data_IF_205634272688
#
_entry.id   IF_205634272688
#
_cell.length_a   1.000
_cell.length_b   1.000
_cell.length_c   1.000
_cell.angle_alpha   90.00
_cell.angle_beta   90.00
_cell.angle_gamma   90.00
#
_symmetry.space_group_name_H-M   'P 1'
#
loop_
_entity.id
_entity.type
_entity.pdbx_description
1 polymer ?
#
# COMPACT_ATOMS: atom_id res chain seq x y z
N UNK A 1 -12.90 -8.17 -18.11
CA UNK A 1 -11.27 -8.35 -18.71
C UNK A 1 -11.43 -8.16 -17.00
N UNK A 2 -10.43 -9.18 -16.28
CA UNK A 2 -9.73 -9.36 -14.99
C UNK A 2 -8.11 -9.23 -14.92
N UNK A 3 -7.64 -8.34 -13.91
CA UNK A 3 -6.14 -8.58 -13.95
C UNK A 3 -5.92 -9.43 -12.60
N UNK A 4 -5.35 -10.43 -12.69
CA UNK A 4 -4.72 -10.92 -11.92
C UNK A 4 -3.25 -10.62 -11.49
N UNK A 5 -2.86 -10.71 -10.44
CA UNK A 5 -1.68 -10.37 -9.62
C UNK A 5 -0.79 -11.56 -9.35
N UNK A 6 0.25 -11.58 -9.62
CA UNK A 6 0.91 -12.62 -8.65
C UNK A 6 2.69 -12.15 -8.12
N UNK A 7 2.77 -12.44 -6.95
CA UNK A 7 4.13 -11.86 -5.79
C UNK A 7 4.51 -13.14 -5.44
N UNK A 8 5.76 -12.51 -4.70
CA UNK A 8 6.69 -13.55 -4.08
C UNK A 8 6.01 -13.60 -2.55
N UNK A 9 5.52 -12.47 -2.19
CA UNK A 9 4.91 -12.05 -1.03
C UNK A 9 3.25 -12.61 -0.68
N UNK A 10 2.65 -12.73 0.22
CA UNK A 10 1.63 -13.21 0.78
C UNK A 10 0.46 -12.35 0.19
N UNK A 11 -0.22 -12.56 -0.89
CA UNK A 11 -1.84 -11.55 -0.26
C UNK A 11 -3.18 -11.99 0.21
N UNK A 12 -2.20 -12.82 1.47
CA UNK A 12 -4.10 -13.49 2.59
C UNK A 12 -2.95 -12.68 3.91
N UNK A 13 -4.10 -12.75 4.74
CA UNK A 13 -3.38 -13.35 6.17
C UNK A 13 -3.43 -14.54 6.88
N UNK A 14 -2.74 -14.88 7.99
CA UNK A 14 -2.59 -15.64 8.47
C UNK A 14 -2.78 -15.48 10.32
N UNK A 15 -3.58 -17.00 10.63
CA UNK A 15 -3.85 -16.88 11.86
C UNK A 15 -3.47 -17.91 12.54
N UNK A 16 -2.66 -17.83 14.14
CA UNK A 16 -2.32 -18.68 14.85
C UNK A 16 -2.98 -18.70 16.54
N UNK A 17 -2.55 -19.20 17.13
CA UNK A 17 -3.59 -19.33 18.58
C UNK A 17 -2.73 -17.66 19.01
N UNK A 18 -1.32 -17.44 19.06
CA UNK A 18 -1.14 -16.16 19.09
C UNK A 18 -1.45 -14.73 18.76
N UNK A 19 -2.30 -14.66 17.37
CA UNK A 19 -2.44 -13.54 16.68
C UNK A 19 -2.31 -13.96 15.74
N UNK A 20 -2.21 -12.66 14.50
CA UNK A 20 -2.67 -12.48 13.16
C UNK A 20 -1.28 -11.84 12.58
N UNK A 21 -1.10 -12.20 11.50
CA UNK A 21 0.15 -11.36 10.33
C UNK A 21 -0.77 -10.86 9.42
N UNK A 22 -0.52 -9.39 8.72
CA UNK A 22 -0.83 -9.25 8.17
C UNK A 22 -0.49 -9.29 6.47
N UNK A 23 -0.99 -8.74 5.45
CA UNK A 23 -1.26 -9.10 3.96
C UNK A 23 0.52 -8.55 4.03
N UNK A 24 1.48 -9.78 2.90
CA UNK A 24 2.79 -9.20 2.84
C UNK A 24 2.45 -7.51 1.77
N UNK A 25 3.48 -7.17 1.70
CA UNK A 25 4.13 -5.82 1.19
C UNK A 25 4.33 -5.95 -0.07
N UNK A 26 3.66 -6.32 -0.89
CA UNK A 26 4.06 -6.99 -2.62
C UNK A 26 4.22 -5.21 -3.71
N UNK A 27 5.50 -5.56 -3.67
CA UNK A 27 6.12 -4.39 -4.38
C UNK A 27 6.16 -5.04 -5.85
N UNK A 28 6.88 -5.67 -6.21
CA UNK A 28 6.96 -6.25 -7.10
C UNK A 28 6.23 -7.54 -7.65
N UNK A 29 5.38 -7.39 -8.57
CA UNK A 29 4.67 -8.61 -8.89
C UNK A 29 4.73 -8.63 -10.73
N UNK A 30 3.88 -9.99 -10.95
CA UNK A 30 3.29 -10.08 -12.51
C UNK A 30 1.90 -9.68 -12.39
N UNK A 31 1.47 -8.64 -13.78
CA UNK A 31 -0.10 -8.96 -13.96
C UNK A 31 -0.24 -9.80 -15.65
N UNK A 32 -1.71 -10.15 -15.06
CA UNK A 32 -1.98 -11.29 -16.36
C UNK A 32 -3.74 -10.96 -16.47
N UNK A 33 -4.29 -10.90 -17.60
CA UNK A 33 -5.49 -10.73 -17.42
C UNK A 33 -6.06 -11.92 -17.85
N UNK A 34 -7.32 -12.09 -17.72
CA UNK A 34 -8.43 -13.37 -17.93
C UNK A 34 -9.72 -12.52 -18.46
N UNK A 35 -10.35 -13.11 -19.52
CA UNK A 35 -11.60 -13.20 -20.27
C UNK A 35 -12.28 -13.47 -19.30
N UNK A 36 -13.60 -12.60 -19.29
CA UNK A 36 -14.78 -13.32 -18.30
C UNK A 36 -15.85 -12.75 -18.98
N UNK A 37 -16.21 -14.06 -19.29
CA UNK A 37 -17.89 -14.00 -20.15
C UNK A 37 -19.17 -13.28 -18.86
N UNK A 38 -18.82 -14.85 -18.23
CA UNK A 38 -20.55 -14.41 -17.49
C UNK A 38 -19.78 -14.57 -16.04
N UNK A 39 -21.09 -14.90 -14.85
CA UNK A 39 -20.45 -15.15 -13.63
C UNK A 39 -19.93 -16.23 -13.27
N UNK A 40 -20.16 -16.98 -13.96
CA UNK A 40 -19.67 -18.79 -14.01
C UNK A 40 -18.18 -18.35 -14.12
N UNK A 41 -17.47 -18.26 -15.14
CA UNK A 41 -16.14 -17.97 -15.08
C UNK A 41 -15.77 -16.92 -14.35
N UNK A 42 -15.96 -16.12 -13.42
CA UNK A 42 -15.79 -15.14 -12.47
C UNK A 42 -15.68 -16.15 -11.03
N UNK A 43 -16.73 -16.91 -10.95
CA UNK A 43 -16.71 -17.83 -9.73
C UNK A 43 -15.44 -18.84 -9.89
N UNK A 44 -15.63 -19.50 -11.15
CA UNK A 44 -13.88 -19.88 -11.05
C UNK A 44 -12.56 -19.72 -11.03
N UNK A 45 -12.81 -18.47 -11.28
CA UNK A 45 -11.54 -17.53 -11.08
C UNK A 45 -10.97 -17.05 -9.95
N UNK A 46 -12.24 -16.51 -9.09
CA UNK A 46 -12.55 -16.70 -7.50
C UNK A 46 -11.78 -17.71 -6.84
N UNK A 47 -12.45 -18.77 -7.19
CA UNK A 47 -11.91 -20.58 -6.65
C UNK A 47 -10.72 -20.55 -6.63
N UNK A 48 -9.99 -20.33 -7.78
CA UNK A 48 -8.77 -20.67 -7.56
C UNK A 48 -8.08 -20.11 -7.39
N UNK A 49 -8.13 -18.46 -7.07
CA UNK A 49 -7.32 -17.65 -6.80
C UNK A 49 -7.86 -17.75 -5.18
N UNK A 50 -8.75 -18.18 -4.43
CA UNK A 50 -8.82 -18.50 -2.90
C UNK A 50 -8.41 -19.38 -2.52
N UNK A 51 -7.33 -20.27 -3.46
CA UNK A 51 -6.51 -21.68 -3.08
C UNK A 51 -4.87 -21.11 -3.22
N UNK A 52 -4.72 -20.11 -4.00
CA UNK A 52 -3.37 -19.28 -4.13
C UNK A 52 -2.73 -18.20 -3.41
N UNK A 53 -2.33 -18.23 -1.93
CA UNK A 53 -1.96 -16.75 -1.06
C UNK A 53 -0.76 -15.90 -1.86
N UNK A 54 -0.40 -16.46 -3.30
CA UNK A 54 0.67 -15.52 -3.84
C UNK A 54 -0.30 -14.62 -5.16
N UNK A 55 -1.70 -14.68 -5.15
CA UNK A 55 -2.17 -14.72 -6.15
C UNK A 55 -3.47 -13.42 -5.06
N UNK A 56 -3.72 -12.23 -6.49
CA UNK A 56 -5.17 -11.38 -5.66
C UNK A 56 -5.62 -10.67 -6.84
N UNK A 57 -6.37 -9.76 -7.53
CA UNK A 57 -6.81 -8.85 -8.49
C UNK A 57 -6.90 -7.63 -8.19
N UNK A 58 -6.18 -6.56 -9.02
CA UNK A 58 -6.60 -5.40 -9.49
C UNK A 58 -7.43 -5.01 -10.63
N UNK A 59 -7.49 -3.95 -10.87
CA UNK A 59 -8.42 -3.52 -11.66
C UNK A 59 -7.23 -2.64 -12.75
N UNK A 60 -6.39 -2.73 -12.94
CA UNK A 60 -5.15 -1.81 -13.29
C UNK A 60 -5.02 -2.98 -14.62
N UNK A 61 -4.71 -2.47 -16.19
CA UNK A 61 -4.36 -3.15 -16.98
C UNK A 61 -2.96 -3.20 -17.20
N UNK A 62 -1.85 -4.34 -17.03
CA UNK A 62 -0.55 -4.57 -17.18
C UNK A 62 0.12 -4.10 -18.29
N UNK A 63 1.10 -3.12 -18.39
CA UNK A 63 1.85 -2.12 -19.61
C UNK A 63 2.33 -3.67 -20.69
N UNK A 64 2.78 -4.56 -19.66
CA UNK A 64 4.26 -6.29 -19.79
C UNK A 64 3.17 -7.15 -19.27
N UNK A 65 2.33 -8.28 -19.70
CA UNK A 65 1.45 -9.32 -19.59
C UNK A 65 2.93 -10.07 -18.84
N UNK A 66 2.78 -10.58 -17.82
CA UNK A 66 3.47 -11.84 -17.33
C UNK A 66 5.06 -11.10 -17.00
N UNK A 67 5.33 -9.81 -17.34
CA UNK A 67 6.57 -9.04 -16.57
C UNK A 67 6.28 -8.97 -15.09
N UNK A 68 7.83 -9.19 -14.32
CA UNK A 68 8.05 -8.32 -12.93
C UNK A 68 8.06 -7.04 -13.01
N UNK A 69 6.96 -6.39 -12.66
CA UNK A 69 6.84 -4.91 -12.61
C UNK A 69 6.73 -4.54 -11.24
N UNK A 70 6.74 -3.09 -10.87
CA UNK A 70 6.69 -2.40 -9.80
C UNK A 70 5.38 -1.91 -10.13
N UNK A 71 4.52 -2.90 -8.54
CA UNK A 71 3.35 -2.44 -8.42
C UNK A 71 2.53 -0.90 -7.78
N UNK A 72 3.18 -0.20 -7.46
CA UNK A 72 3.33 1.05 -6.98
C UNK A 72 4.23 2.22 -7.74
N UNK A 73 3.72 2.95 -8.42
CA UNK A 73 4.67 4.27 -8.91
C UNK A 73 5.31 4.70 -8.22
N UNK A 74 6.46 5.16 -8.58
CA UNK A 74 7.53 6.03 -7.80
C UNK A 74 7.87 7.30 -8.68
N UNK A 75 7.70 8.40 -8.72
CA UNK A 75 7.54 9.34 -9.65
C UNK A 75 9.01 9.42 -10.71
N UNK A 76 10.03 8.61 -10.59
CA UNK A 76 11.36 8.35 -11.83
C UNK A 76 11.21 7.15 -12.51
N UNK A 77 10.07 6.36 -12.10
CA UNK A 77 9.45 5.14 -12.99
C UNK A 77 8.42 5.06 -13.90
N UNK A 78 8.30 4.26 -14.89
CA UNK A 78 7.24 4.12 -15.93
C UNK A 78 6.00 3.33 -14.85
N UNK A 79 5.24 3.57 -15.21
CA UNK A 79 4.23 3.21 -14.31
C UNK A 79 3.68 1.30 -14.56
N UNK A 80 3.66 0.77 -14.38
CA UNK A 80 3.44 -0.70 -14.46
C UNK A 80 2.03 -1.31 -14.96
N UNK A 81 1.25 -0.51 -14.69
CA UNK A 81 -0.48 -0.53 -14.45
C UNK A 81 -0.93 0.56 -15.05
N UNK A 82 -2.08 0.68 -16.24
CA UNK A 82 -2.75 1.74 -16.80
C UNK A 82 -4.27 1.36 -15.82
N UNK A 83 -4.82 2.53 -15.65
CA UNK A 83 -6.11 2.58 -15.48
C UNK A 83 -7.06 2.10 -16.63
N UNK A 84 -8.18 1.96 -16.73
CA UNK A 84 -8.74 1.24 -17.95
C UNK A 84 -10.65 1.18 -17.25
N UNK A 85 -11.31 1.26 -18.13
CA UNK A 85 -12.80 1.24 -18.11
C UNK A 85 -13.25 -0.70 -17.72
N UNK A 86 -13.61 -1.10 -17.01
CA UNK A 86 -14.32 -2.43 -16.28
C UNK A 86 -15.79 -2.71 -16.24
N UNK A 87 -15.79 -3.53 -16.55
CA UNK A 87 -17.19 -4.68 -16.87
C UNK A 87 -17.56 -5.23 -15.63
N UNK A 88 -16.78 -4.80 -14.60
CA UNK A 88 -17.41 -5.55 -13.29
C UNK A 88 -16.86 -4.70 -11.56
N UNK A 89 -17.42 -4.97 -10.60
CA UNK A 89 -17.18 -4.17 -9.61
C UNK A 89 -17.00 -5.17 -8.61
N UNK A 90 -16.51 -4.86 -7.15
CA UNK A 90 -16.36 -5.31 -5.88
C UNK A 90 -16.52 -4.30 -4.92
N UNK A 91 -17.46 -4.21 -4.57
CA UNK A 91 -17.71 -3.67 -2.79
C UNK A 91 -17.84 -4.03 -1.49
N UNK A 92 -16.50 -3.91 -1.40
CA UNK A 92 -16.15 -4.60 0.35
C UNK A 92 -16.82 -3.74 1.27
N UNK A 93 -16.82 -4.73 2.09
CA UNK A 93 -17.75 -3.99 3.43
C UNK A 93 -16.92 -4.69 4.46
N UNK A 94 -16.50 -3.70 5.37
CA UNK A 94 -15.82 -4.02 6.77
C UNK A 94 -16.50 -3.24 8.19
N UNK A 95 -17.03 -4.58 8.91
CA UNK A 95 -17.37 -4.22 9.98
C UNK A 95 -19.03 -3.89 10.41
N UNK A 96 -19.78 -3.94 8.96
CA UNK A 96 -21.15 -3.45 9.78
C UNK A 96 -21.76 -4.87 10.25
N UNK A 97 -23.22 -3.83 11.14
CA UNK A 97 -23.22 -4.99 12.37
C UNK A 97 -23.98 -6.03 11.72
N UNK A 98 -23.76 -7.39 12.44
CA UNK A 98 -24.78 -8.15 11.46
C UNK A 98 -26.21 -8.74 12.04
N UNK A 99 -27.35 -8.91 11.57
CA UNK A 99 -28.75 -9.11 11.93
C UNK A 99 -28.33 -10.96 13.16
N UNK A 100 -28.95 -10.69 14.20
CA UNK A 100 -28.98 -11.82 15.04
C UNK A 100 -29.11 -13.10 14.64
N UNK A 101 -30.06 -12.82 13.13
CA UNK A 101 -30.42 -14.37 13.05
C UNK A 101 -29.33 -14.58 11.61
N UNK A 102 -27.90 -14.09 12.07
CA UNK A 102 -27.11 -14.47 10.76
C UNK A 102 -26.37 -15.39 10.73
N UNK A 103 -26.26 -16.45 9.72
CA UNK A 103 -26.08 -17.48 9.23
C UNK A 103 -24.97 -17.50 8.05
N UNK A 104 -23.68 -17.35 8.00
CA UNK A 104 -22.96 -16.99 7.62
C UNK A 104 -22.56 -18.39 6.48
N UNK A 105 -23.19 -19.51 6.67
CA UNK A 105 -23.36 -20.62 5.64
C UNK A 105 -24.55 -20.22 4.66
N UNK A 106 -25.52 -19.82 4.92
CA UNK A 106 -26.64 -19.01 4.34
C UNK A 106 -26.62 -17.58 3.69
N UNK A 107 -26.11 -16.91 3.81
CA UNK A 107 -25.91 -15.83 3.60
C UNK A 107 -26.82 -14.55 2.99
N UNK A 108 -26.98 -15.33 1.57
CA UNK A 108 -28.63 -15.13 0.87
C UNK A 108 -29.85 -14.51 1.28
N UNK A 109 -29.92 -15.37 2.42
CA UNK A 109 -30.91 -15.25 3.33
C UNK A 109 -31.06 -13.62 3.62
N UNK A 110 -29.80 -13.02 4.38
CA UNK A 110 -29.84 -12.02 4.60
C UNK A 110 -29.67 -10.79 4.69
N UNK A 111 -27.89 -10.95 3.17
CA UNK A 111 -26.95 -9.87 2.66
C UNK A 111 -27.74 -8.98 1.80
N UNK A 112 -28.90 -9.43 1.37
CA UNK A 112 -29.27 -8.62 0.46
C UNK A 112 -29.42 -7.16 1.00
N UNK A 113 -29.83 -6.93 2.26
CA UNK A 113 -30.43 -5.32 3.20
C UNK A 113 -29.14 -5.00 3.32
N UNK A 114 -27.61 -4.91 2.95
CA UNK A 114 -26.44 -4.00 2.88
C UNK A 114 -26.00 -3.71 1.31
N UNK A 115 -26.42 -4.58 0.53
CA UNK A 115 -26.10 -4.03 -0.94
C UNK A 115 -27.22 -2.97 -1.46
N UNK A 116 -26.81 -1.68 -2.44
CA UNK A 116 -27.03 -0.88 -3.27
C UNK A 116 -28.23 -1.17 -3.87
N UNK A 117 -29.49 -0.39 -4.02
CA UNK A 117 -30.35 -0.65 -4.22
C UNK A 117 -30.52 -1.46 -6.08
N UNK A 118 -29.42 -0.38 -6.63
CA UNK A 118 -29.10 -1.01 -8.16
C UNK A 118 -28.49 -2.56 -8.35
N UNK A 119 -28.46 -3.31 -7.18
CA UNK A 119 -27.63 -4.12 -7.14
C UNK A 119 -28.09 -5.32 -6.47
N UNK A 120 -29.24 -5.25 -5.57
CA UNK A 120 -30.08 -5.90 -4.88
C UNK A 120 -30.34 -7.01 -5.74
N UNK A 121 -31.06 -6.90 -7.20
CA UNK A 121 -31.34 -8.09 -7.96
C UNK A 121 -30.29 -8.55 -8.81
N UNK A 122 -29.06 -7.98 -8.75
CA UNK A 122 -28.40 -8.85 -10.06
C UNK A 122 -27.62 -9.65 -9.48
N UNK A 123 -26.98 -10.49 -10.59
CA UNK A 123 -26.16 -11.86 -10.13
C UNK A 123 -24.59 -11.48 -9.30
N UNK A 124 -24.87 -11.72 -8.35
CA UNK A 124 -23.47 -11.78 -7.54
C UNK A 124 -22.76 -13.05 -6.86
N UNK A 125 -21.29 -12.79 -6.67
CA UNK A 125 -20.75 -13.42 -5.93
C UNK A 125 -20.09 -12.86 -4.33
N UNK A 126 -20.81 -13.27 -3.10
CA UNK A 126 -20.04 -13.30 -2.22
C UNK A 126 -19.02 -14.16 -1.78
N UNK A 127 -18.14 -12.87 -1.12
CA UNK A 127 -16.88 -13.61 -0.71
C UNK A 127 -16.52 -13.12 0.69
N UNK A 128 -16.01 -14.20 1.57
CA UNK A 128 -16.34 -13.66 2.76
C UNK A 128 -14.65 -13.48 3.05
N UNK A 129 -14.42 -11.99 3.63
CA UNK A 129 -13.30 -11.77 3.52
C UNK A 129 -11.95 -12.52 4.87
N UNK A 130 -10.94 -12.12 4.66
CA UNK A 130 -9.73 -12.74 5.50
C UNK A 130 -10.30 -12.79 6.72
N UNK A 131 -11.06 -11.62 7.79
CA UNK A 131 -11.07 -11.63 8.71
C UNK A 131 -12.75 -11.99 9.25
N UNK A 132 -13.26 -12.23 8.20
CA UNK A 132 -15.12 -13.14 8.61
C UNK A 132 -14.77 -14.01 9.30
N UNK A 133 -15.68 -13.93 10.06
CA UNK A 133 -16.21 -14.92 11.64
C UNK A 133 -14.51 -14.78 12.41
N UNK A 134 -14.00 -14.05 12.42
CA UNK A 134 -12.96 -13.79 13.39
C UNK A 134 -13.12 -12.48 13.70
N UNK A 135 -13.34 -11.35 13.19
CA UNK A 135 -13.74 -9.98 13.53
C UNK A 135 -14.97 -9.85 13.56
N UNK A 136 -15.74 -9.38 14.55
CA UNK A 136 -17.10 -8.70 14.60
C UNK A 136 -17.73 -8.05 13.26
N UNK A 137 -18.69 -8.31 12.97
CA UNK A 137 -19.77 -7.75 12.01
C UNK A 137 -19.11 -8.39 10.75
N UNK A 138 -19.92 -7.87 9.56
CA UNK A 138 -20.10 -8.21 8.08
C UNK A 138 -18.71 -8.02 7.61
N UNK A 139 -18.09 -8.43 6.98
CA UNK A 139 -16.97 -8.83 6.66
C UNK A 139 -16.82 -9.40 5.19
N UNK A 140 -16.98 -9.00 3.87
CA UNK A 140 -17.30 -9.36 2.99
C UNK A 140 -16.85 -8.63 1.43
N UNK A 141 -16.42 -9.59 0.44
CA UNK A 141 -16.71 -8.35 -0.67
C UNK A 141 -17.60 -9.05 -1.76
N UNK A 142 -18.27 -8.28 -2.39
CA UNK A 142 -19.28 -8.49 -3.34
C UNK A 142 -18.77 -8.29 -4.39
N UNK A 143 -18.79 -9.33 -5.61
CA UNK A 143 -18.15 -9.30 -6.86
C UNK A 143 -19.72 -8.96 -8.19
N UNK A 144 -19.48 -8.50 -8.98
CA UNK A 144 -20.89 -8.27 -9.94
C UNK A 144 -19.91 -7.76 -11.30
N UNK A 145 -20.45 -8.50 -11.74
CA UNK A 145 -20.22 -8.31 -13.27
C UNK A 145 -21.78 -7.16 -13.66
N UNK A 146 -21.40 -5.50 -14.40
CA UNK A 146 -21.91 -4.60 -14.60
C UNK A 146 -22.43 -5.46 -16.37
N UNK A 147 -23.58 -4.50 -17.38
CA UNK A 147 -23.80 -4.15 -18.30
C UNK A 147 -22.99 -3.36 -19.03
N UNK A 148 -22.04 -2.72 -18.51
CA UNK A 148 -20.99 -1.54 -19.15
C UNK A 148 -20.08 -1.05 -18.61
N UNK A 149 -18.95 -1.21 -19.42
CA UNK A 149 -17.95 -1.03 -18.85
C UNK A 149 -17.72 0.41 -17.98
N UNK A 150 -17.25 0.83 -16.53
CA UNK A 150 -17.05 2.09 -16.23
C UNK A 150 -15.72 2.31 -15.59
N UNK A 151 -15.50 3.75 -15.66
CA UNK A 151 -13.86 4.10 -15.03
C UNK A 151 -13.77 4.13 -13.24
N UNK A 152 -12.56 4.18 -12.66
CA UNK A 152 -12.16 3.63 -10.99
C UNK A 152 -12.91 5.22 -10.94
N UNK A 153 -12.67 6.33 -11.56
CA UNK A 153 -12.81 7.22 -10.86
C UNK A 153 -14.37 7.64 -10.58
N UNK A 154 -15.42 7.10 -11.43
CA UNK A 154 -16.90 7.30 -11.44
C UNK A 154 -17.10 6.24 -10.49
N UNK A 155 -16.60 4.75 -10.70
CA UNK A 155 -16.96 3.73 -9.60
C UNK A 155 -17.00 4.21 -7.91
N UNK A 156 -15.47 5.15 -7.67
CA UNK A 156 -14.91 5.48 -6.38
C UNK A 156 -15.92 6.73 -5.61
N UNK A 157 -16.45 7.73 -7.06
CA UNK A 157 -17.11 8.49 -6.26
C UNK A 157 -18.58 7.90 -6.44
N UNK A 158 -19.30 7.37 -7.07
CA UNK A 158 -20.00 6.50 -6.52
C UNK A 158 -20.36 5.56 -5.09
N UNK A 159 -19.60 4.82 -4.86
CA UNK A 159 -19.28 4.14 -4.12
C UNK A 159 -18.81 5.30 -2.25
N UNK A 160 -18.20 5.88 -2.41
CA UNK A 160 -17.80 7.10 -1.56
C UNK A 160 -19.22 7.68 -0.87
N UNK A 161 -20.16 7.91 -2.07
CA UNK A 161 -21.81 8.63 -1.77
C UNK A 161 -22.63 7.50 -1.07
N UNK A 162 -22.35 6.13 -1.48
CA UNK A 162 -23.06 5.09 -0.33
C UNK A 162 -22.74 5.00 0.90
N UNK A 163 -21.69 5.13 1.27
CA UNK A 163 -20.97 5.00 2.83
C UNK A 163 -21.04 3.59 2.64
N UNK A 164 -20.03 2.75 3.97
CA UNK A 164 -20.47 2.05 4.62
C UNK A 164 -19.46 0.76 3.54
N UNK A 165 -18.78 0.92 2.46
CA UNK A 165 -17.86 0.33 1.71
C UNK A 165 -16.75 1.16 1.42
N UNK A 166 -15.78 0.35 1.11
CA UNK A 166 -14.16 0.91 0.71
C UNK A 166 -14.02 1.37 -0.74
N UNK A 167 -13.74 2.75 -0.57
CA UNK A 167 -14.05 3.23 -2.30
C UNK A 167 -12.63 3.55 -1.96
N UNK A 168 -11.25 2.90 -1.50
CA UNK A 168 -9.92 2.09 -1.50
C UNK A 168 -9.66 2.04 -2.60
N UNK A 169 -10.81 0.88 -2.89
CA UNK A 169 -10.60 -0.28 -4.15
C UNK A 169 -10.44 0.10 -5.48
N UNK A 170 -10.69 1.10 -5.56
CA UNK A 170 -11.16 1.53 -7.39
C UNK A 170 -10.01 2.94 -7.55
N UNK A 171 -9.12 2.25 -7.53
CA UNK A 171 -7.31 2.30 -8.17
C UNK A 171 -6.95 1.22 -9.05
N UNK A 172 -6.04 1.62 -9.85
CA UNK A 172 -5.38 0.41 -10.59
C UNK A 172 -4.89 -0.41 -9.95
N UNK A 173 -3.74 0.49 -8.92
CA UNK A 173 -3.04 -0.86 -8.30
C UNK A 173 -3.25 -1.25 -7.25
N UNK A 174 -4.28 -0.92 -6.84
CA UNK A 174 -4.93 -1.39 -5.32
C UNK A 174 -5.36 -2.68 -5.15
N UNK A 175 -4.70 -4.09 -4.26
CA UNK A 175 -4.94 -5.24 -4.46
C UNK A 175 -6.69 -5.01 -3.82
N UNK A 176 -7.37 -6.37 -4.65
CA UNK A 176 -8.86 -6.67 -3.72
C UNK A 176 -8.02 -8.26 -3.74
N UNK A 177 -8.21 -8.53 -2.24
CA UNK A 177 -7.50 -9.70 -1.90
C UNK A 177 -8.67 -11.06 -1.57
N UNK A 178 -8.28 -11.97 -2.53
CA UNK A 178 -9.18 -12.82 -2.87
C UNK A 178 -8.42 -14.45 -2.18
N UNK A 179 -7.50 -14.60 -1.60
CA UNK A 179 -6.72 -15.71 -1.31
C UNK A 179 -7.56 -16.13 0.16
N UNK A 180 -7.91 -17.18 0.46
CA UNK A 180 -8.65 -17.57 1.97
C UNK A 180 -7.04 -17.36 3.09
N UNK A 181 -7.73 -17.07 3.88
CA UNK A 181 -6.32 -17.11 5.37
C UNK A 181 -5.69 -18.06 5.50
N UNK A 182 -4.37 -17.99 5.82
CA UNK A 182 -4.26 -19.57 6.31
C UNK A 182 -4.02 -19.83 8.24
N UNK A 183 -4.27 -20.87 8.18
CA UNK A 183 -4.58 -21.33 9.95
C UNK A 183 -3.81 -21.52 9.77
N UNK A 184 -3.03 -21.36 11.49
CA UNK A 184 -2.35 -22.41 12.04
C UNK A 184 -2.23 -22.60 13.22
N UNK A 185 -2.75 -24.57 13.76
CA UNK A 185 -2.78 -24.44 15.04
C UNK A 185 -4.07 -24.21 15.50
N UNK A 186 -5.31 -23.17 14.86
CA UNK A 186 -6.53 -22.97 14.74
C UNK A 186 -7.32 -23.22 13.41
N UNK A 187 -8.74 -23.84 13.67
CA UNK A 187 -9.32 -24.01 12.80
C UNK A 187 -9.62 -22.98 11.62
N UNK A 188 -10.33 -22.98 10.51
CA UNK A 188 -10.94 -21.87 9.94
C UNK A 188 -12.45 -21.61 10.60
N UNK A 189 -13.13 -20.62 11.23
CA UNK A 189 -14.04 -20.55 11.09
C UNK A 189 -15.47 -20.87 10.34
N UNK A 190 -14.91 -20.68 8.93
CA UNK A 190 -15.50 -20.62 7.80
C UNK A 190 -15.33 -22.10 6.88
N UNK A 191 -16.33 -22.59 6.98
CA UNK A 191 -16.06 -24.12 5.88
C UNK A 191 -15.92 -23.62 4.38
N UNK A 192 -17.02 -22.59 3.85
CA UNK A 192 -16.69 -22.24 2.67
C UNK A 192 -16.66 -20.85 3.04
N UNK A 193 -16.15 -19.37 1.74
CA UNK A 193 -15.70 -18.34 1.77
C UNK A 193 -16.64 -18.00 0.27
N UNK A 194 -16.80 -18.88 -0.57
CA UNK A 194 -17.68 -18.07 -2.12
C UNK A 194 -19.01 -18.67 -2.05
N UNK A 195 -19.69 -17.30 -2.21
CA UNK A 195 -21.38 -17.88 -2.54
C UNK A 195 -21.62 -17.52 -3.86
N UNK A 196 -22.23 -18.26 -4.36
CA UNK A 196 -22.97 -17.60 -6.46
C UNK A 196 -24.73 -17.65 -5.71
N UNK A 197 -24.96 -15.95 -6.42
CA UNK A 197 -26.11 -15.97 -6.71
C UNK A 197 -26.09 -15.59 -8.72
N UNK A 198 -27.57 -16.22 -8.82
CA UNK A 198 -27.63 -16.11 -10.43
C UNK A 198 -28.33 -14.62 -10.30
N UNK A 199 -28.55 -14.45 -11.53
CA UNK A 199 -28.77 -13.09 -11.91
C UNK A 199 -28.12 -12.00 -13.25
N UNK A 200 -29.26 -11.19 -13.59
CA UNK A 200 -28.34 -10.21 -14.98
C UNK A 200 -27.21 -9.99 -14.83
N UNK A 201 -26.69 -9.26 -15.07
CA UNK A 201 -25.47 -8.18 -14.89
C UNK A 201 -26.26 -7.06 -14.08
N UNK A 202 -25.56 -6.20 -13.35
CA UNK A 202 -26.12 -5.29 -12.26
C UNK A 202 -25.78 -4.14 -13.51
N UNK A 203 -26.84 -3.02 -13.49
CA UNK A 203 -27.01 -1.91 -13.91
C UNK A 203 -26.95 -0.81 -13.12
N UNK A 204 -25.80 -0.11 -13.30
CA UNK A 204 -25.31 1.15 -12.19
C UNK A 204 -26.27 2.09 -12.92
N UNK A 205 -26.53 3.43 -11.84
CA UNK A 205 -27.54 4.48 -12.43
C UNK A 205 -26.99 5.18 -13.20
N UNK A 206 -27.61 5.87 -14.12
CA UNK A 206 -27.12 6.60 -15.39
C UNK A 206 -25.89 7.43 -15.68
N UNK A 207 -26.09 8.47 -13.98
CA UNK A 207 -24.91 8.96 -13.35
C UNK A 207 -23.52 8.46 -13.62
N UNK A 208 -23.13 7.48 -13.21
CA UNK A 208 -22.24 6.77 -12.73
C UNK A 208 -21.72 6.79 -13.60
N UNK A 209 -22.42 5.89 -15.30
CA UNK A 209 -22.40 5.62 -16.30
C UNK A 209 -21.91 6.55 -17.07
N UNK A 210 -22.49 7.92 -17.04
CA UNK A 210 -22.88 8.60 -17.92
C UNK A 210 -21.92 9.56 -17.80
N UNK A 211 -21.00 9.56 -18.57
CA UNK A 211 -20.10 11.21 -18.70
C UNK A 211 -19.40 11.60 -17.85
N UNK A 212 -18.76 11.37 -17.03
CA UNK A 212 -17.42 12.15 -16.63
C UNK A 212 -16.59 11.70 -18.09
N UNK A 213 -17.44 12.80 -19.29
CA UNK A 213 -16.21 12.65 -20.22
C UNK A 213 -14.88 13.45 -19.39
N UNK A 214 -14.15 11.84 -20.16
CA UNK A 214 -12.85 12.16 -19.48
C UNK A 214 -11.62 13.55 -20.61
N UNK A 215 -12.18 14.43 -19.84
CA UNK A 215 -10.98 15.58 -20.33
C UNK A 215 -10.01 15.33 -20.64
N UNK A 216 -9.11 14.20 -21.16
CA UNK A 216 -7.48 14.17 -20.91
C UNK A 216 -7.39 15.77 -20.39
N UNK A 217 -7.13 16.71 -21.15
CA UNK A 217 -7.26 17.65 -20.92
C UNK A 217 -6.91 18.46 -19.25
N UNK A 218 -8.42 18.39 -18.88
CA UNK A 218 -8.74 18.61 -17.06
C UNK A 218 -7.86 17.90 -16.53
N UNK A 219 -7.40 16.22 -16.71
CA UNK A 219 -6.77 15.66 -16.09
C UNK A 219 -5.40 15.84 -15.88
N UNK A 220 -4.90 16.08 -17.22
CA UNK A 220 -3.41 16.40 -17.47
C UNK A 220 -3.53 18.00 -16.50
N UNK A 221 -4.32 18.64 -16.71
CA UNK A 221 -4.04 19.96 -15.49
C UNK A 221 -4.33 20.36 -14.21
N UNK A 222 -5.47 19.18 -13.93
CA UNK A 222 -5.17 18.25 -12.81
C UNK A 222 -4.57 17.51 -12.05
N UNK A 223 -3.41 16.82 -12.77
CA UNK A 223 -2.19 16.44 -12.20
C UNK A 223 -0.67 17.12 -12.34
N UNK A 224 -1.21 18.33 -13.40
CA UNK A 224 -0.21 19.36 -13.37
C UNK A 224 -0.08 19.83 -12.41
N UNK A 225 -1.57 20.45 -11.91
CA UNK A 225 -1.50 21.41 -10.66
C UNK A 225 -1.10 20.64 -9.37
N UNK A 226 -1.35 18.95 -9.38
CA UNK A 226 -1.00 18.23 -8.23
C UNK A 226 0.37 18.11 -7.75
N UNK A 227 1.18 17.95 -9.31
CA UNK A 227 2.58 17.95 -9.60
C UNK A 227 2.99 19.18 -9.09
N UNK A 228 2.58 19.94 -9.40
CA UNK A 228 3.43 21.80 -9.11
C UNK A 228 3.23 21.52 -7.41
N UNK A 229 2.06 21.05 -6.85
CA UNK A 229 1.77 21.38 -5.42
C UNK A 229 2.77 20.75 -4.89
N UNK A 230 2.84 19.56 -4.90
CA UNK A 230 3.75 18.70 -4.72
C UNK A 230 4.88 18.90 -4.50
N UNK A 231 5.54 19.10 -5.50
CA UNK A 231 6.74 19.86 -5.84
C UNK A 231 6.73 21.16 -5.00
N UNK A 232 6.01 22.25 -5.03
CA UNK A 232 6.21 23.22 -3.95
C UNK A 232 5.81 22.90 -2.68
N UNK A 233 5.11 22.01 -2.19
CA UNK A 233 5.01 21.50 -0.87
C UNK A 233 6.55 20.66 -0.55
N UNK A 234 7.19 19.69 -1.30
CA UNK A 234 8.46 19.24 -0.97
C UNK A 234 9.73 20.40 -0.51
N UNK A 235 9.19 21.33 -1.97
CA UNK A 235 10.28 21.85 -1.91
C UNK A 235 10.57 23.04 -0.72
N UNK A 236 9.25 23.32 -0.44
CA UNK A 236 9.04 24.19 1.16
C UNK A 236 9.41 23.08 2.61
N UNK A 237 9.07 22.20 1.92
CA UNK A 237 9.17 21.03 3.44
C UNK A 237 10.83 20.59 3.28
N UNK A 238 11.38 20.54 2.09
CA UNK A 238 12.63 20.27 1.95
C UNK A 238 13.64 21.56 2.54
N UNK A 239 12.77 23.09 2.72
CA UNK A 239 13.62 23.71 2.85
C UNK A 239 13.06 24.38 4.38
N UNK A 240 12.01 23.51 5.01
CA UNK A 240 12.20 23.98 6.12
C UNK A 240 12.78 22.34 6.99
N UNK A 241 12.66 21.34 6.31
CA UNK A 241 13.87 20.15 6.88
C UNK A 241 15.15 20.32 6.38
N UNK A 242 15.40 21.43 5.70
CA UNK A 242 16.77 22.05 5.38
C UNK A 242 17.71 22.35 6.69
N UNK A 243 18.32 21.35 7.44
CA UNK A 243 18.89 21.37 8.63
C UNK A 243 18.55 20.46 9.77
N UNK A 244 16.99 20.19 9.94
CA UNK A 244 16.46 19.11 10.88
C UNK A 244 16.59 18.04 10.82
N UNK A 245 17.23 17.29 9.30
CA UNK A 245 17.74 16.19 9.26
C UNK A 245 19.39 16.11 9.71
N UNK A 246 20.49 17.39 8.55
CA UNK A 246 21.30 17.14 9.30
C UNK A 246 22.17 17.55 10.42
N UNK A 247 21.16 18.25 11.37
CA UNK A 247 21.27 18.69 12.81
C UNK A 247 20.87 17.24 13.93
N UNK A 248 20.07 16.32 13.24
CA UNK A 248 20.00 14.97 14.14
C UNK A 248 20.80 14.24 13.91
N UNK A 249 21.24 13.86 12.20
CA UNK A 249 22.09 13.35 12.11
C UNK A 249 23.64 13.68 12.53
N UNK A 250 23.97 14.90 13.00
CA UNK A 250 25.37 15.28 13.84
C UNK A 250 25.19 14.84 15.42
N UNK A 251 23.78 15.33 15.46
CA UNK A 251 23.41 14.93 16.96
C UNK A 251 23.51 13.15 17.65
N UNK A 252 22.81 12.25 16.74
CA UNK A 252 23.29 10.92 16.60
C UNK A 252 24.55 10.60 16.97
N UNK A 253 25.42 11.47 16.34
CA UNK A 253 26.67 11.06 15.58
C UNK A 253 27.62 11.64 16.94
N UNK A 254 27.41 12.83 17.17
CA UNK A 254 27.81 12.99 18.83
C UNK A 254 27.43 12.20 19.98
N UNK A 255 26.26 11.83 19.53
CA UNK A 255 26.24 10.94 20.49
C UNK A 255 26.67 9.41 20.85
N UNK A 256 26.42 8.88 19.46
CA UNK A 256 27.42 7.79 19.63
C UNK A 256 29.01 7.61 19.75
N UNK A 257 29.91 8.84 19.44
CA UNK A 257 31.13 9.28 20.14
C UNK A 257 30.92 9.00 21.78
N UNK A 258 29.81 9.70 22.04
CA UNK A 258 30.22 9.94 23.82
C UNK A 258 29.86 8.65 24.19
N UNK A 259 28.94 7.52 23.80
CA UNK A 259 28.52 6.48 23.96
C UNK A 259 29.87 5.43 23.57
N UNK A 260 30.11 5.62 23.24
CA UNK A 260 31.69 4.99 22.66
C UNK A 260 32.32 4.25 23.89
N UNK A 261 32.69 2.92 23.54
CA UNK A 261 33.92 2.03 24.81
C UNK A 261 34.74 2.62 24.94
N UNK A 262 35.87 2.23 25.92
CA UNK A 262 37.39 2.20 25.74
C UNK A 262 37.90 1.18 24.67
N UNK A 263 38.53 1.62 24.08
CA UNK A 263 38.70 0.95 22.25
C UNK A 263 38.13 0.98 21.13
N UNK A 264 37.07 1.69 21.21
CA UNK A 264 35.82 1.83 20.20
C UNK A 264 36.02 2.97 19.90
N UNK A 265 36.17 4.31 20.52
CA UNK A 265 36.53 5.40 20.77
C UNK A 265 37.03 6.16 19.48
N UNK A 266 38.33 5.71 19.14
CA UNK A 266 39.02 5.99 17.60
C UNK A 266 38.17 5.86 16.48
N UNK A 267 37.81 4.65 16.57
CA UNK A 267 37.26 4.34 15.31
C UNK A 267 35.30 4.67 15.58
N UNK A 268 35.05 5.09 16.28
CA UNK A 268 33.46 6.17 16.28
C UNK A 268 33.90 7.04 15.91
N UNK A 269 34.63 8.11 16.13
CA UNK A 269 35.03 8.85 16.19
C UNK A 269 35.22 9.35 14.55
N UNK A 270 36.22 8.63 14.13
CA UNK A 270 36.20 8.63 12.49
C UNK A 270 35.45 8.11 11.56
N UNK A 271 34.02 6.91 11.85
CA UNK A 271 33.27 6.85 10.91
C UNK A 271 32.34 7.42 11.47
N UNK A 272 32.05 8.56 12.34
CA UNK A 272 30.94 9.30 12.69
C UNK A 272 31.57 10.53 11.65
N UNK A 273 32.79 10.86 11.62
CA UNK A 273 32.91 12.37 11.38
C UNK A 273 32.70 12.05 9.75
N UNK A 274 33.34 11.06 9.48
CA UNK A 274 33.31 10.58 7.71
C UNK A 274 31.91 10.34 7.36
N UNK A 275 30.96 9.99 8.33
CA UNK A 275 29.64 9.91 7.73
C UNK A 275 28.88 11.39 7.60
N UNK A 276 29.32 11.99 8.33
CA UNK A 276 28.33 13.38 8.57
C UNK A 276 29.07 14.75 7.78
N UNK A 277 30.41 14.48 7.23
CA UNK A 277 31.15 15.49 6.10
C UNK A 277 30.31 15.46 5.22
N UNK A 278 29.61 14.35 4.46
CA UNK A 278 29.09 14.59 2.95
C UNK A 278 27.89 15.72 3.35
N UNK A 279 27.44 16.50 4.88
CA UNK A 279 26.58 17.33 4.65
C UNK A 279 27.06 18.49 4.76
N UNK A 280 27.93 18.45 4.87
CA UNK A 280 29.22 19.87 4.80
C UNK A 280 29.41 20.17 3.28
N UNK A 281 29.86 19.21 2.48
CA UNK A 281 30.54 19.03 1.31
C UNK A 281 29.08 19.33 0.48
N UNK A 282 27.93 19.20 0.77
CA UNK A 282 27.03 19.48 -0.03
C UNK A 282 25.81 20.96 0.80
N UNK A 283 27.13 21.38 1.51
CA UNK A 283 26.03 22.81 1.96
C UNK A 283 25.20 22.86 2.81
N UNK A 284 24.80 21.51 2.80
CA UNK A 284 23.71 21.44 4.13
C UNK A 284 24.07 21.32 5.70
N UNK A 285 25.22 21.39 5.96
CA UNK A 285 25.50 21.94 6.98
C UNK A 285 26.90 22.49 6.97
N UNK A 286 26.97 23.65 8.16
CA UNK A 286 28.29 24.71 8.51
C UNK A 286 29.29 24.05 8.75
N UNK A 287 30.37 23.65 8.66
CA UNK A 287 31.48 23.33 8.54
C UNK A 287 32.14 23.94 9.87
N UNK A 288 32.00 24.78 10.44
CA UNK A 288 32.60 25.35 11.92
C UNK A 288 31.48 24.72 12.93
N UNK A 289 30.26 24.28 12.64
CA UNK A 289 29.10 23.66 13.36
C UNK A 289 29.57 21.97 13.46
N UNK A 290 29.84 21.70 12.39
CA UNK A 290 30.17 20.28 12.76
C UNK A 290 31.18 19.71 13.47
N UNK A 291 32.65 20.42 12.69
CA UNK A 291 33.48 20.49 13.58
C UNK A 291 33.83 20.33 15.08
N UNK A 292 32.86 22.03 15.76
CA UNK A 292 32.46 21.94 16.88
C UNK A 292 31.84 20.92 18.00
N UNK A 293 30.87 20.69 17.13
CA UNK A 293 30.15 19.41 18.21
C UNK A 293 30.82 18.46 18.15
N UNK A 294 31.53 17.81 17.05
CA UNK A 294 32.91 16.30 16.75
C UNK A 294 33.35 16.22 17.95
N UNK A 295 33.92 17.51 17.77
CA UNK A 295 35.32 18.16 18.88
C UNK A 295 34.71 17.70 20.19
N UNK A 296 33.77 18.32 20.56
CA UNK A 296 33.18 18.56 21.79
C UNK A 296 33.02 16.92 22.47
N UNK A 297 32.40 16.27 21.54
CA UNK A 297 31.91 14.97 21.43
C UNK A 297 32.96 13.91 22.00
N UNK A 298 33.83 14.40 21.43
CA UNK A 298 35.02 13.17 21.02
C UNK A 298 35.82 13.47 22.06
N UNK A 299 36.08 15.28 22.93
CA UNK A 299 37.13 15.53 23.85
C UNK A 299 36.36 15.05 25.19
N UNK A 300 35.07 15.52 25.66
CA UNK A 300 33.85 14.81 26.47
C UNK A 300 34.89 13.44 26.90
N UNK A 301 35.24 12.40 26.31
CA UNK A 301 35.40 11.11 26.69
C UNK A 301 36.80 10.77 27.12
N UNK A 302 37.73 11.91 26.54
CA UNK A 302 39.10 11.33 26.44
C UNK A 302 39.73 12.07 27.57
N UNK A 303 41.03 12.07 28.30
CA UNK A 303 41.72 13.55 28.80
C UNK A 303 42.39 13.81 27.90
N UNK A 304 42.71 15.29 28.33
CA UNK A 304 43.36 16.73 27.71
C UNK A 304 44.19 16.17 26.60
N UNK A 305 45.43 15.48 27.40
CA UNK A 305 46.18 14.53 26.29
C UNK A 305 46.03 14.16 25.29
N UNK A 306 44.68 13.64 24.71
CA UNK A 306 44.33 12.76 23.91
C UNK A 306 43.52 14.11 22.60
N UNK A 307 43.17 14.94 22.91
CA UNK A 307 42.81 16.29 22.34
C UNK A 307 43.20 16.23 20.95
N UNK A 308 44.49 15.93 20.62
CA UNK A 308 45.09 16.08 19.17
C UNK A 308 44.66 15.36 18.25
N UNK A 309 44.78 13.75 19.15
CA UNK A 309 44.04 12.79 18.05
C UNK A 309 42.63 13.24 17.80
N UNK A 310 41.58 13.50 18.67
CA UNK A 310 40.40 13.55 17.56
C UNK A 310 40.45 15.01 16.58
N UNK A 311 41.06 15.93 17.10
CA UNK A 311 41.36 16.67 15.80
C UNK A 311 42.14 16.33 14.90
N UNK A 312 42.64 15.51 14.92
CA UNK A 312 43.17 14.27 13.91
C UNK A 312 42.21 13.83 13.33
N UNK A 313 41.80 12.88 13.48
CA UNK A 313 40.25 12.41 13.24
C UNK A 313 39.22 12.83 12.41
N UNK A 314 38.87 14.05 12.80
CA UNK A 314 37.84 14.63 12.58
C UNK A 314 38.21 15.73 11.13
N UNK A 315 39.77 16.03 11.34
CA UNK A 315 40.45 16.53 10.00
C UNK A 315 40.73 15.16 9.08
N UNK A 316 40.99 14.21 9.23
CA UNK A 316 41.12 12.98 8.64
C UNK A 316 39.96 13.02 7.80
N UNK A 317 38.13 13.28 8.28
CA UNK A 317 37.71 12.63 7.63
C UNK A 317 37.63 14.04 6.24
N UNK A 318 37.72 15.15 6.04
CA UNK A 318 37.65 15.90 5.10
C UNK A 318 38.55 15.44 4.16
N UNK A 319 39.37 14.76 4.14
CA UNK A 319 40.64 14.20 3.17
C UNK A 319 39.93 13.02 2.38
N UNK A 320 38.81 12.22 2.54
CA UNK A 320 38.39 11.38 2.15
C UNK A 320 37.60 11.69 1.15
N UNK A 321 38.32 10.73 -0.39
CA UNK A 321 37.35 11.22 -1.39
C UNK A 321 35.66 11.10 -1.47
#
# INVERSE_FOLDING_TARGET
MITTLTSKELFCKSYTPEGSTDYGRAYMVQGRQHVINDLVDLYDLLEALEGDPHQCIIRGKPIASGAWVRRTYREESEPGFLSQELDWLCLDIDGAQLPDEADMHMPWMWVGRYLPAPLQRAGCILQWSSSAGIKEGLRAHFWFLLDRPVCDRSLKAWVKGLGGFDAGLYQPVQPHYTARPLFEGIDDPLRQRLFMRQGPRAQLPDEVCGQLEWDEREDARIQAERKAQTSRHLFTRAKELQGRYEKAALRRACQAITDALEGERHDTIRKEAWATWRFVVAGRLDESVWYDALYEAGTSTLPARRHGEVERLIEGAKKAP
#
